data_IF_109344564916
#
_entry.id   IF_109344564916
#
_cell.length_a   1.000
_cell.length_b   1.000
_cell.length_c   1.000
_cell.angle_alpha   90.00
_cell.angle_beta   90.00
_cell.angle_gamma   90.00
#
_symmetry.space_group_name_H-M   'P 1'
#
loop_
_entity.id
_entity.type
_entity.pdbx_description
1 polymer ?
#
# COMPACT_ATOMS: atom_id res chain seq x y z
N UNK A 1 14.83 -3.63 -76.52
CA UNK A 1 15.20 -3.05 -75.20
C UNK A 1 14.73 -2.98 -73.66
N UNK A 2 14.99 -2.89 -72.56
CA UNK A 2 15.62 -4.21 -72.00
C UNK A 2 15.28 -3.71 -70.31
N UNK A 3 15.62 -4.79 -69.56
CA UNK A 3 15.23 -4.99 -68.46
C UNK A 3 14.99 -6.32 -67.54
N UNK A 4 15.75 -7.28 -67.25
CA UNK A 4 16.35 -6.67 -66.39
C UNK A 4 16.21 -7.08 -64.51
N UNK A 5 16.07 -7.69 -63.89
CA UNK A 5 16.85 -9.37 -63.40
C UNK A 5 16.40 -9.04 -62.39
N UNK A 6 16.73 -10.88 -61.87
CA UNK A 6 17.61 -11.04 -60.29
C UNK A 6 16.37 -11.74 -59.60
N UNK A 7 16.71 -13.44 -59.29
CA UNK A 7 17.19 -14.02 -58.16
C UNK A 7 16.76 -13.41 -57.05
N UNK A 8 17.08 -14.83 -56.04
CA UNK A 8 16.97 -15.91 -56.10
C UNK A 8 16.78 -16.41 -54.91
N UNK A 9 16.02 -17.48 -54.29
CA UNK A 9 16.69 -19.00 -53.60
C UNK A 9 16.43 -18.35 -51.83
N UNK A 10 15.63 -19.13 -51.25
CA UNK A 10 16.40 -20.00 -50.22
C UNK A 10 15.88 -21.29 -49.82
N UNK A 11 16.59 -22.34 -50.00
CA UNK A 11 16.89 -23.16 -49.60
C UNK A 11 16.43 -23.93 -48.29
N UNK A 12 15.72 -24.51 -48.38
CA UNK A 12 15.29 -25.79 -47.44
C UNK A 12 16.53 -26.21 -46.56
N UNK A 13 16.61 -26.09 -45.39
CA UNK A 13 17.36 -27.40 -44.52
C UNK A 13 16.81 -27.89 -43.61
N UNK A 14 16.20 -28.86 -43.28
CA UNK A 14 15.31 -29.84 -42.14
C UNK A 14 16.55 -29.34 -40.94
N UNK A 15 16.23 -29.41 -39.71
CA UNK A 15 16.44 -29.78 -38.36
C UNK A 15 15.40 -29.78 -37.23
N UNK A 16 15.18 -31.51 -37.90
CA UNK A 16 14.12 -32.30 -37.09
C UNK A 16 13.74 -31.82 -35.15
N UNK A 17 12.54 -31.80 -35.29
CA UNK A 17 11.69 -32.15 -34.43
C UNK A 17 12.09 -33.31 -33.30
N UNK A 18 12.60 -32.63 -32.14
CA UNK A 18 13.10 -33.90 -31.10
C UNK A 18 12.12 -33.45 -30.25
N UNK A 19 10.97 -33.86 -29.77
CA UNK A 19 9.76 -33.94 -28.65
C UNK A 19 10.56 -35.09 -27.77
N UNK A 20 10.87 -33.82 -26.46
CA UNK A 20 11.27 -34.34 -25.26
C UNK A 20 10.51 -33.76 -24.41
N UNK A 21 9.37 -33.63 -23.84
CA UNK A 21 8.98 -33.00 -22.75
C UNK A 21 9.43 -33.13 -21.34
N UNK A 22 10.62 -33.41 -21.08
CA UNK A 22 11.08 -33.89 -19.64
C UNK A 22 12.97 -33.53 -19.57
N UNK A 23 13.11 -32.48 -20.80
CA UNK A 23 14.63 -32.75 -20.39
C UNK A 23 15.13 -31.39 -19.26
N UNK A 24 15.64 -31.46 -18.30
CA UNK A 24 16.32 -31.26 -17.49
C UNK A 24 17.10 -30.00 -17.36
N UNK A 25 18.11 -30.93 -18.63
CA UNK A 25 19.61 -30.21 -19.46
C UNK A 25 19.79 -29.99 -20.98
N UNK A 26 20.15 -29.03 -21.02
CA UNK A 26 20.32 -28.74 -22.77
C UNK A 26 21.58 -29.88 -22.70
N UNK A 27 21.98 -29.86 -24.05
CA UNK A 27 22.93 -31.20 -24.87
C UNK A 27 24.67 -30.71 -24.63
N UNK A 28 24.52 -29.53 -23.60
CA UNK A 28 25.80 -29.02 -23.05
C UNK A 28 26.05 -29.27 -21.68
N UNK A 29 24.91 -30.18 -21.23
CA UNK A 29 24.53 -29.99 -19.75
C UNK A 29 24.17 -28.99 -18.71
N UNK A 30 23.45 -27.81 -19.41
CA UNK A 30 23.41 -26.69 -18.37
C UNK A 30 22.08 -27.10 -18.43
N UNK A 31 21.21 -26.44 -16.92
CA UNK A 31 19.81 -27.08 -16.55
C UNK A 31 19.14 -25.93 -17.48
N UNK A 32 18.20 -26.52 -17.62
CA UNK A 32 17.08 -25.64 -18.86
C UNK A 32 15.65 -25.18 -17.02
N UNK A 33 16.01 -24.02 -16.69
CA UNK A 33 15.19 -23.45 -16.09
C UNK A 33 14.03 -22.37 -16.54
N UNK A 34 12.60 -23.01 -16.29
CA UNK A 34 12.00 -22.41 -16.68
C UNK A 34 11.31 -20.86 -15.97
N UNK A 35 10.98 -20.38 -16.92
CA UNK A 35 10.68 -18.78 -16.39
C UNK A 35 9.28 -18.94 -15.44
N UNK A 36 9.59 -18.36 -14.31
CA UNK A 36 8.69 -18.51 -13.55
C UNK A 36 9.12 -19.18 -11.94
N UNK A 37 10.14 -20.14 -11.83
CA UNK A 37 10.35 -20.69 -10.56
C UNK A 37 11.73 -19.61 -10.01
N UNK A 38 11.12 -19.13 -8.53
CA UNK A 38 12.29 -18.23 -7.72
C UNK A 38 13.38 -18.68 -7.79
N UNK A 39 13.95 -17.61 -8.10
CA UNK A 39 15.56 -17.56 -7.91
C UNK A 39 16.55 -18.50 -7.62
N UNK A 40 16.86 -18.65 -8.96
CA UNK A 40 18.43 -19.60 -8.61
C UNK A 40 19.98 -18.76 -8.53
N UNK A 41 19.62 -17.77 -6.76
CA UNK A 41 20.38 -17.49 -6.34
C UNK A 41 21.56 -18.51 -5.52
N UNK A 42 20.53 -19.56 -5.43
CA UNK A 42 21.76 -20.67 -4.84
C UNK A 42 22.59 -21.75 -5.61
N UNK A 43 22.02 -21.44 -6.89
CA UNK A 43 23.15 -22.45 -7.58
C UNK A 43 24.24 -21.29 -7.96
N UNK A 44 23.84 -20.00 -8.67
CA UNK A 44 24.66 -19.08 -8.73
C UNK A 44 25.92 -18.78 -7.51
N UNK A 45 25.66 -18.66 -6.18
CA UNK A 45 26.51 -19.20 -5.39
C UNK A 45 27.55 -20.05 -5.12
N UNK A 46 26.37 -21.01 -5.47
CA UNK A 46 27.39 -22.74 -5.80
C UNK A 46 28.50 -22.44 -6.49
N UNK A 47 28.08 -21.58 -8.20
CA UNK A 47 28.87 -21.64 -9.22
C UNK A 47 30.51 -20.80 -8.73
N UNK A 48 29.80 -19.51 -8.14
CA UNK A 48 30.69 -18.22 -7.82
C UNK A 48 31.27 -19.17 -6.61
N UNK A 49 31.12 -19.87 -5.67
CA UNK A 49 32.26 -20.67 -4.79
C UNK A 49 33.27 -21.65 -5.18
N UNK A 50 32.63 -22.44 -6.36
CA UNK A 50 33.56 -23.20 -7.31
C UNK A 50 34.35 -21.99 -8.03
N UNK A 51 34.32 -21.06 -8.82
CA UNK A 51 35.09 -20.58 -9.42
C UNK A 51 36.06 -19.92 -8.29
N UNK A 52 35.41 -19.29 -7.51
CA UNK A 52 36.55 -18.56 -6.08
C UNK A 52 37.37 -19.54 -5.87
N UNK A 53 37.65 -20.90 -5.17
CA UNK A 53 37.67 -21.82 -5.40
C UNK A 53 38.87 -22.69 -6.44
N UNK A 54 38.90 -21.70 -7.72
CA UNK A 54 39.90 -22.39 -8.75
C UNK A 54 40.29 -21.09 -9.35
N UNK A 55 40.56 -19.95 -9.06
CA UNK A 55 41.08 -19.09 -9.49
C UNK A 55 42.31 -18.57 -9.17
N UNK A 56 43.58 -18.63 -9.98
CA UNK A 56 45.02 -18.03 -9.62
C UNK A 56 45.01 -16.45 -9.35
N UNK A 57 44.85 -16.09 -8.42
CA UNK A 57 45.00 -14.63 -8.25
C UNK A 57 45.45 -13.33 -8.85
N UNK A 58 45.83 -13.52 -10.12
CA UNK A 58 46.66 -12.94 -10.69
C UNK A 58 45.44 -11.73 -12.23
N UNK A 59 44.31 -12.61 -11.79
CA UNK A 59 43.50 -12.56 -13.05
C UNK A 59 41.59 -12.45 -12.65
N UNK A 60 41.82 -11.88 -11.15
CA UNK A 60 40.51 -11.65 -9.91
C UNK A 60 39.72 -10.75 -11.10
N UNK A 61 39.55 -10.12 -11.70
CA UNK A 61 39.01 -8.89 -12.52
C UNK A 61 37.60 -9.57 -13.04
N UNK A 62 37.43 -10.12 -13.91
CA UNK A 62 36.18 -10.56 -14.95
C UNK A 62 35.17 -11.18 -14.25
N UNK A 63 35.37 -12.02 -13.03
CA UNK A 63 34.92 -12.96 -12.19
C UNK A 63 34.19 -11.82 -10.92
N UNK A 64 34.95 -10.56 -10.64
CA UNK A 64 34.40 -9.94 -9.82
C UNK A 64 33.26 -8.93 -9.72
N UNK A 65 33.61 -8.56 -11.41
CA UNK A 65 32.71 -7.27 -11.88
C UNK A 65 31.13 -8.19 -12.29
N UNK A 66 31.59 -9.26 -12.94
CA UNK A 66 30.22 -9.96 -13.05
C UNK A 66 29.26 -9.79 -12.13
N UNK A 67 29.91 -11.00 -10.80
CA UNK A 67 28.81 -10.67 -9.42
C UNK A 67 28.30 -9.50 -8.80
N UNK A 68 29.56 -8.66 -9.06
CA UNK A 68 29.02 -6.81 -9.02
C UNK A 68 27.57 -6.87 -9.35
N UNK A 69 27.55 -6.83 -10.63
CA UNK A 69 26.43 -6.37 -11.71
C UNK A 69 25.27 -7.17 -11.35
N UNK A 70 25.35 -8.85 -11.15
CA UNK A 70 24.14 -9.86 -10.67
C UNK A 70 24.12 -9.55 -9.17
N UNK A 71 24.62 -9.33 -8.37
CA UNK A 71 24.67 -8.99 -6.59
C UNK A 71 23.33 -7.29 -7.07
N UNK A 72 24.08 -6.64 -7.90
CA UNK A 72 23.31 -5.44 -8.05
C UNK A 72 21.56 -5.57 -8.61
N UNK A 73 21.68 -6.47 -9.63
CA UNK A 73 20.61 -7.15 -10.40
C UNK A 73 19.19 -7.87 -9.04
N UNK A 74 19.88 -8.87 -8.61
CA UNK A 74 19.17 -9.40 -7.19
C UNK A 74 19.02 -8.61 -6.04
N UNK A 75 19.44 -7.08 -5.73
CA UNK A 75 19.24 -6.49 -4.72
C UNK A 75 18.17 -5.25 -5.31
N UNK A 76 17.64 -5.68 -6.48
CA UNK A 76 16.80 -4.40 -7.67
C UNK A 76 15.95 -5.53 -7.62
N UNK A 77 15.55 -7.13 -7.64
CA UNK A 77 14.77 -7.85 -7.49
C UNK A 77 14.04 -7.81 -6.19
N UNK A 78 14.80 -7.74 -5.17
CA UNK A 78 14.46 -7.81 -3.68
C UNK A 78 13.83 -6.79 -3.33
N UNK A 79 14.07 -5.19 -3.86
CA UNK A 79 13.37 -4.04 -3.63
C UNK A 79 12.22 -4.16 -3.96
N UNK A 80 12.06 -4.82 -5.87
CA UNK A 80 10.63 -4.94 -6.33
C UNK A 80 9.95 -5.65 -5.46
N UNK A 81 10.41 -6.92 -4.71
CA UNK A 81 9.41 -7.96 -4.05
C UNK A 81 9.40 -7.39 -2.88
N UNK A 82 9.93 -6.67 -2.03
CA UNK A 82 9.58 -5.78 -0.56
C UNK A 82 8.72 -4.54 -1.31
N UNK A 83 8.93 -3.92 -2.38
CA UNK A 83 7.63 -3.29 -3.04
C UNK A 83 6.36 -3.59 -3.00
N UNK A 84 6.40 -4.73 -3.98
CA UNK A 84 4.92 -5.65 -3.87
C UNK A 84 4.59 -6.20 -2.58
N UNK A 85 5.22 -5.86 -1.47
CA UNK A 85 4.65 -6.73 -0.11
C UNK A 85 4.53 -5.92 0.28
N UNK A 86 4.95 -4.65 0.52
CA UNK A 86 4.48 -3.41 1.08
C UNK A 86 2.74 -2.80 -0.06
N UNK A 87 2.70 -2.81 -0.86
CA UNK A 87 1.94 -3.03 -2.02
C UNK A 87 0.49 -3.85 -1.27
N UNK A 88 0.92 -5.11 -1.31
CA UNK A 88 -0.20 -6.16 -0.73
C UNK A 88 -0.99 -5.73 0.49
N UNK A 89 -0.09 -5.11 1.45
CA UNK A 89 -0.40 -5.27 2.89
C UNK A 89 -0.88 -4.28 2.63
N UNK A 90 -0.82 -2.84 2.31
CA UNK A 90 -1.87 -1.62 1.82
C UNK A 90 -2.75 -1.88 1.14
N UNK A 91 -2.99 -3.12 -0.06
CA UNK A 91 -3.97 -3.40 -0.25
C UNK A 91 -4.79 -4.18 0.68
N UNK A 92 -4.35 -5.34 1.35
CA UNK A 92 -5.17 -5.99 2.45
C UNK A 92 -5.71 -4.94 3.43
N UNK A 93 -5.03 -3.83 3.84
CA UNK A 93 -5.99 -3.13 4.43
C UNK A 93 -7.20 -2.41 3.86
N UNK A 94 -7.29 -2.15 2.75
CA UNK A 94 -8.52 -1.47 2.10
C UNK A 94 -9.64 -2.42 2.23
N UNK A 95 -9.24 -3.65 2.49
CA UNK A 95 -10.65 -4.77 2.51
C UNK A 95 -11.73 -4.17 3.10
N UNK A 96 -12.69 -3.99 2.82
CA UNK A 96 -13.96 -3.46 3.71
C UNK A 96 -14.02 -1.85 3.73
N UNK A 97 -13.41 -1.12 2.77
CA UNK A 97 -13.37 0.51 2.99
C UNK A 97 -14.08 0.25 1.44
N UNK A 98 -14.62 1.77 1.46
CA UNK A 98 -14.77 2.20 0.04
C UNK A 98 -13.98 3.17 -0.07
N UNK A 99 -13.62 2.81 -1.91
CA UNK A 99 -12.51 3.61 -2.38
C UNK A 99 -13.13 4.71 -3.79
N UNK A 100 -12.53 5.66 -3.79
CA UNK A 100 -12.58 5.91 -4.94
C UNK A 100 -11.45 5.92 -6.08
N UNK A 101 -11.93 5.90 -7.58
CA UNK A 101 -10.40 4.90 -8.26
C UNK A 101 -10.76 6.43 -9.56
N UNK A 102 -9.69 5.87 -10.07
CA UNK A 102 -8.97 7.36 -11.45
C UNK A 102 -9.97 6.27 -12.60
N UNK A 103 -10.76 5.84 -12.67
CA UNK A 103 -11.59 5.08 -13.71
C UNK A 103 -13.00 5.61 -13.94
N UNK A 104 -13.16 5.87 -15.29
CA UNK A 104 -14.53 6.26 -15.24
C UNK A 104 -15.57 5.12 -15.67
N UNK A 105 -17.00 5.52 -15.24
CA UNK A 105 -18.04 4.32 -15.26
C UNK A 105 -18.34 4.82 -16.98
N UNK A 106 -19.62 4.05 -17.34
CA UNK A 106 -20.00 4.55 -18.85
C UNK A 106 -20.73 5.59 -18.92
N UNK A 107 -20.96 6.30 -17.63
CA UNK A 107 -21.84 7.59 -17.32
C UNK A 107 -20.77 8.52 -17.26
N UNK A 108 -19.41 8.67 -17.06
CA UNK A 108 -18.31 9.53 -17.36
C UNK A 108 -17.81 10.04 -15.63
N UNK A 109 -18.34 8.86 -14.83
CA UNK A 109 -17.93 9.68 -13.14
C UNK A 109 -17.20 8.09 -12.96
N UNK A 110 -16.08 8.59 -11.75
CA UNK A 110 -15.41 8.08 -11.69
C UNK A 110 -15.75 6.91 -10.78
N UNK A 111 -14.99 5.53 -10.88
CA UNK A 111 -15.69 4.18 -10.20
C UNK A 111 -15.89 4.56 -8.52
N UNK A 112 -17.13 4.41 -8.07
CA UNK A 112 -16.35 4.28 -6.49
C UNK A 112 -17.30 2.99 -6.02
N UNK A 113 -16.50 2.29 -4.92
CA UNK A 113 -17.22 1.23 -4.54
C UNK A 113 -16.54 0.51 -3.41
N UNK A 114 -17.16 -0.26 -2.60
CA UNK A 114 -16.28 -1.63 -1.62
C UNK A 114 -15.39 -2.36 -1.81
N UNK A 115 -14.44 -2.04 -1.49
CA UNK A 115 -13.19 -3.23 -1.63
C UNK A 115 -13.83 -4.32 -0.98
N UNK A 116 -13.93 -5.79 -1.83
CA UNK A 116 -14.51 -7.39 -1.20
C UNK A 116 -13.33 -8.16 -1.36
N UNK A 117 -12.35 -7.78 -1.61
CA UNK A 117 -11.32 -9.12 -2.02
C UNK A 117 -9.72 -8.06 -2.66
N UNK A 118 -8.73 -8.97 -2.63
CA UNK A 118 -7.48 -8.55 -2.83
C UNK A 118 -6.64 -9.63 -3.53
N UNK A 119 -6.16 -9.72 -4.80
CA UNK A 119 -5.75 -10.62 -5.77
C UNK A 119 -4.24 -10.11 -6.19
N UNK A 120 -3.01 -11.10 -5.36
CA UNK A 120 -1.72 -10.46 -6.52
C UNK A 120 -1.92 -11.87 -7.51
N UNK A 121 -1.33 -11.21 -8.65
CA UNK A 121 -0.91 -11.99 -9.71
C UNK A 121 0.30 -11.42 -10.25
N UNK A 122 1.20 -11.99 -9.86
CA UNK A 122 2.82 -11.87 -10.26
C UNK A 122 3.34 -10.42 -9.50
N UNK A 123 3.50 -9.44 -10.24
CA UNK A 123 3.85 -8.31 -9.44
C UNK A 123 2.80 -7.44 -9.34
N UNK A 124 1.61 -7.85 -9.96
CA UNK A 124 0.07 -6.58 -9.76
C UNK A 124 -0.78 -7.07 -8.58
N UNK A 125 -0.60 -6.29 -8.23
CA UNK A 125 -1.91 -6.36 -7.21
C UNK A 125 -3.46 -5.53 -7.55
N UNK A 126 -4.39 -6.32 -7.58
CA UNK A 126 -5.53 -5.79 -8.12
C UNK A 126 -6.68 -5.90 -6.79
N UNK A 127 -7.30 -5.34 -6.87
CA UNK A 127 -8.84 -5.11 -6.51
C UNK A 127 -10.40 -5.73 -6.66
N UNK A 128 -10.94 -6.06 -5.68
CA UNK A 128 -12.45 -6.20 -6.13
C UNK A 128 -12.97 -5.26 -5.83
N UNK A 129 -14.12 -4.43 -6.39
CA UNK A 129 -14.58 -3.15 -5.88
C UNK A 129 -15.98 -3.70 -6.48
N UNK A 130 -16.88 -3.81 -5.52
CA UNK A 130 -18.09 -3.50 -5.67
C UNK A 130 -18.80 -2.34 -5.87
N UNK A 131 -19.00 -2.21 -7.27
CA UNK A 131 -19.52 -0.63 -7.85
C UNK A 131 -20.80 -0.20 -7.91
N UNK A 132 -21.86 -1.50 -7.89
CA UNK A 132 -23.14 -1.32 -7.62
C UNK A 132 -23.62 -3.08 -7.98
N UNK A 133 -25.42 -2.92 -8.56
CA UNK A 133 -26.16 -3.98 -8.77
C UNK A 133 -26.09 -4.19 -10.03
N UNK A 134 -25.30 -5.64 -11.23
CA UNK A 134 -26.08 -5.68 -12.34
C UNK A 134 -27.37 -6.67 -12.61
N UNK A 135 -27.99 -6.78 -13.43
CA UNK A 135 -28.77 -8.01 -13.80
C UNK A 135 -28.23 -9.08 -14.46
N UNK A 136 -28.24 -10.62 -14.13
CA UNK A 136 -27.71 -11.84 -14.37
C UNK A 136 -28.60 -11.98 -15.48
N UNK A 137 -28.19 -13.27 -16.04
CA UNK A 137 -28.74 -13.99 -17.39
C UNK A 137 -30.89 -14.20 -17.17
N UNK A 138 -30.85 -14.34 -15.74
CA UNK A 138 -32.12 -14.72 -15.44
C UNK A 138 -32.89 -13.47 -15.17
N UNK A 139 -32.72 -12.25 -14.75
CA UNK A 139 -33.07 -10.84 -14.47
C UNK A 139 -32.97 -10.31 -13.00
N UNK A 140 -32.49 -11.14 -12.16
CA UNK A 140 -31.62 -10.96 -11.05
C UNK A 140 -30.83 -9.78 -10.91
N UNK A 141 -30.80 -9.45 -9.72
CA UNK A 141 -30.17 -7.97 -9.29
C UNK A 141 -28.86 -8.98 -8.62
N UNK A 142 -27.63 -8.94 -9.06
CA UNK A 142 -26.74 -9.56 -8.45
C UNK A 142 -25.10 -8.07 -7.83
N UNK A 143 -24.54 -8.50 -7.09
CA UNK A 143 -23.58 -7.39 -6.87
C UNK A 143 -22.40 -7.44 -8.28
N UNK A 144 -22.54 -5.89 -8.59
CA UNK A 144 -21.08 -6.09 -9.95
C UNK A 144 -20.16 -5.47 -9.37
N UNK A 145 -18.94 -6.53 -9.15
CA UNK A 145 -18.08 -6.89 -8.79
C UNK A 145 -16.44 -6.63 -9.86
N UNK A 146 -15.75 -5.29 -9.52
CA UNK A 146 -15.37 -5.33 -10.83
C UNK A 146 -13.92 -4.75 -10.29
N UNK A 147 -12.75 -5.14 -11.45
CA UNK A 147 -11.31 -5.12 -11.11
C UNK A 147 -10.73 -3.86 -11.37
N UNK A 148 -9.65 -3.42 -10.25
CA UNK A 148 -9.04 -2.97 -10.59
C UNK A 148 -7.61 -2.61 -9.92
N UNK A 149 -6.56 -1.96 -10.70
CA UNK A 149 -5.14 -2.19 -10.14
C UNK A 149 -5.22 -1.40 -8.63
N UNK A 150 -4.54 -1.74 -7.67
CA UNK A 150 -3.96 -0.85 -6.57
C UNK A 150 -4.28 0.48 -7.03
N UNK A 151 -3.48 0.74 -7.76
CA UNK A 151 -2.95 2.15 -8.21
C UNK A 151 -3.73 2.99 -8.76
N UNK A 152 -4.97 2.89 -9.50
CA UNK A 152 -5.91 3.11 -9.35
C UNK A 152 -7.09 3.99 -8.34
N UNK A 153 -6.58 3.80 -7.32
CA UNK A 153 -7.37 4.08 -6.34
C UNK A 153 -6.72 5.73 -5.57
N UNK A 154 -7.38 6.83 -5.72
CA UNK A 154 -7.37 7.82 -5.57
C UNK A 154 -7.58 8.28 -4.04
N UNK A 155 -8.27 7.90 -3.81
CA UNK A 155 -9.04 8.44 -2.07
C UNK A 155 -9.62 6.97 -1.41
N UNK A 156 -9.81 6.68 -0.28
CA UNK A 156 -10.48 5.86 0.64
C UNK A 156 -11.61 6.61 1.10
N UNK A 157 -13.00 6.49 0.28
CA UNK A 157 -13.91 6.92 1.21
C UNK A 157 -14.45 6.25 1.97
N UNK A 158 -13.83 6.49 3.49
CA UNK A 158 -14.27 5.78 4.50
C UNK A 158 -15.13 5.96 5.67
N UNK A 159 -16.66 6.02 5.11
CA UNK A 159 -17.68 6.42 5.97
C UNK A 159 -17.75 5.62 6.86
N UNK A 160 -17.35 4.22 7.19
CA UNK A 160 -16.80 4.09 8.86
C UNK A 160 -15.78 4.06 9.55
N UNK A 161 -14.47 4.16 8.53
CA UNK A 161 -13.22 4.48 9.54
C UNK A 161 -12.17 5.62 9.13
N UNK A 162 -13.25 6.90 9.29
CA UNK A 162 -12.85 8.40 9.52
C UNK A 162 -13.20 8.08 11.19
N UNK A 163 -13.16 7.79 11.97
CA UNK A 163 -13.08 7.14 13.13
C UNK A 163 -11.85 7.02 14.05
N UNK A 164 -11.09 6.40 13.24
CA UNK A 164 -10.06 5.66 14.24
C UNK A 164 -8.52 6.88 13.74
N UNK A 165 -7.94 6.74 12.38
CA UNK A 165 -7.19 7.94 11.63
C UNK A 165 -7.00 8.89 11.84
N UNK A 166 -8.17 9.74 11.48
CA UNK A 166 -8.88 11.14 11.86
C UNK A 166 -9.13 11.68 13.13
N UNK A 167 -9.54 10.68 13.55
CA UNK A 167 -9.80 10.81 15.58
C UNK A 167 -8.51 10.66 16.16
N UNK A 168 -7.61 9.33 15.53
CA UNK A 168 -5.77 9.81 16.14
C UNK A 168 -5.41 11.26 16.21
N UNK A 169 -5.13 11.66 14.54
CA UNK A 169 -4.50 12.89 14.03
C UNK A 169 -5.11 14.27 14.88
N UNK A 170 -6.90 14.20 14.65
CA UNK A 170 -7.09 15.35 15.24
C UNK A 170 -7.14 15.21 17.04
N UNK A 171 -7.62 13.99 17.85
CA UNK A 171 -7.39 14.16 18.95
C UNK A 171 -6.06 14.49 19.35
N UNK A 172 -5.11 14.31 18.78
CA UNK A 172 -3.19 14.16 19.14
C UNK A 172 -2.78 16.02 18.66
N UNK A 173 -3.77 16.40 17.45
CA UNK A 173 -4.14 18.17 17.26
C UNK A 173 -4.93 18.91 18.57
N UNK A 174 -5.87 17.95 19.27
CA UNK A 174 -6.80 18.26 20.09
C UNK A 174 -6.22 18.46 21.26
N UNK A 175 -5.31 17.21 21.86
CA UNK A 175 -4.59 17.31 22.68
C UNK A 175 -3.49 18.26 23.24
N UNK A 176 -2.86 18.37 22.53
CA UNK A 176 -1.63 19.63 21.89
C UNK A 176 -2.36 21.00 22.22
N UNK A 177 -3.46 21.20 21.62
CA UNK A 177 -4.13 22.47 21.89
C UNK A 177 -4.93 22.49 22.86
N UNK A 178 -5.30 21.74 23.74
CA UNK A 178 -5.74 21.85 24.86
C UNK A 178 -4.67 21.84 25.78
N UNK A 179 -3.26 20.82 26.27
CA UNK A 179 -2.55 21.06 26.41
C UNK A 179 -1.79 22.72 26.61
N UNK A 180 -1.77 23.31 25.40
CA UNK A 180 -1.69 25.10 25.05
C UNK A 180 -1.96 25.52 26.37
N UNK A 181 -3.67 24.78 26.61
CA UNK A 181 -4.43 26.00 27.79
C UNK A 181 -3.79 25.34 29.16
N UNK A 182 -2.98 24.71 29.75
CA UNK A 182 -2.94 24.57 30.83
C UNK A 182 -2.38 25.92 31.50
N UNK A 183 -2.71 26.12 32.68
CA UNK A 183 -2.54 27.26 33.68
C UNK A 183 -3.85 28.37 33.18
N UNK A 184 -4.34 28.74 31.61
CA UNK A 184 -5.00 29.66 31.11
C UNK A 184 -6.57 29.70 31.97
N UNK A 185 -7.11 30.67 31.43
CA UNK A 185 -8.26 30.91 31.82
C UNK A 185 -9.21 30.76 30.76
N UNK A 186 -10.11 29.61 30.69
CA UNK A 186 -11.44 29.13 29.77
C UNK A 186 -12.60 29.54 30.45
N UNK A 187 -13.71 30.07 29.36
CA UNK A 187 -15.07 29.70 29.37
C UNK A 187 -15.47 28.42 28.70
N UNK A 188 -16.50 27.90 29.78
CA UNK A 188 -17.20 26.57 29.29
C UNK A 188 -19.18 27.35 28.29
N UNK A 189 -18.76 25.86 28.08
CA UNK A 189 -20.25 26.02 27.32
C UNK A 189 -21.23 25.83 28.47
N UNK A 190 -20.89 24.38 29.86
CA UNK A 190 -21.69 24.68 30.54
C UNK A 190 -21.59 25.07 31.67
N UNK A 191 -23.24 25.36 32.39
CA UNK A 191 -23.61 26.31 33.43
C UNK A 191 -23.44 26.13 34.89
N UNK A 192 -23.02 26.50 35.11
CA UNK A 192 -23.36 26.49 36.49
C UNK A 192 -25.15 26.61 37.09
N UNK A 193 -24.88 26.33 38.51
CA UNK A 193 -26.22 26.60 38.99
C UNK A 193 -27.07 27.69 38.84
N UNK A 194 -26.42 28.83 38.60
CA UNK A 194 -27.05 30.58 38.19
C UNK A 194 -27.11 30.80 37.17
N UNK A 195 -27.22 29.74 36.16
CA UNK A 195 -27.51 29.80 34.69
C UNK A 195 -26.19 30.59 33.79
N UNK A 196 -24.80 30.47 34.34
CA UNK A 196 -23.78 31.23 33.76
C UNK A 196 -23.28 30.28 33.38
N UNK A 197 -22.46 30.88 32.07
CA UNK A 197 -21.46 29.30 31.96
C UNK A 197 -20.13 29.44 33.02
N UNK A 198 -19.70 28.27 33.14
CA UNK A 198 -17.85 27.81 33.99
C UNK A 198 -16.81 28.98 33.44
N UNK A 199 -16.47 28.86 34.68
CA UNK A 199 -14.88 30.20 33.90
C UNK A 199 -14.44 29.30 35.12
N UNK A 200 -13.15 29.33 34.36
CA UNK A 200 -11.71 28.53 35.85
C UNK A 200 -10.72 28.38 34.75
N UNK A 201 -9.55 27.72 35.56
CA UNK A 201 -7.95 27.88 35.22
C UNK A 201 -8.24 26.33 34.49
N UNK A 202 -7.67 26.30 33.12
CA UNK A 202 -7.20 24.74 33.03
C UNK A 202 -6.17 24.12 33.99
N UNK A 203 -6.09 22.99 34.77
CA UNK A 203 -5.34 22.24 35.55
C UNK A 203 -4.18 21.03 34.84
N UNK A 204 -5.27 20.19 34.34
CA UNK A 204 -4.59 19.40 33.41
C UNK A 204 -5.71 19.05 31.97
N UNK A 205 -5.01 18.18 31.39
CA UNK A 205 -6.01 17.72 30.29
C UNK A 205 -5.02 16.23 30.40
N UNK A 206 -6.38 15.22 30.05
CA UNK A 206 -5.86 14.09 29.85
C UNK A 206 -7.13 13.29 28.89
N UNK A 207 -6.69 12.11 28.34
CA UNK A 207 -7.32 11.32 27.16
C UNK A 207 -8.36 10.51 28.03
N UNK A 208 -9.60 9.88 28.26
CA UNK A 208 -10.41 9.06 28.16
C UNK A 208 -11.58 8.79 27.22
N UNK A 209 -11.49 7.53 27.19
CA UNK A 209 -12.88 7.05 26.14
C UNK A 209 -12.62 7.36 24.71
N UNK A 210 -11.47 7.75 24.43
CA UNK A 210 -11.17 8.18 22.57
C UNK A 210 -11.22 9.93 23.03
N UNK A 211 -11.98 10.79 23.97
CA UNK A 211 -12.14 11.96 23.98
C UNK A 211 -10.92 12.78 24.82
N UNK A 212 -10.68 13.86 24.11
CA UNK A 212 -10.02 14.96 25.39
C UNK A 212 -10.71 15.24 26.26
N UNK A 213 -10.19 15.71 27.07
CA UNK A 213 -10.95 16.08 28.72
C UNK A 213 -10.09 16.94 29.71
N UNK A 214 -10.62 18.31 29.63
CA UNK A 214 -9.76 19.12 30.22
C UNK A 214 -9.91 19.20 32.02
N UNK A 215 -9.26 19.58 32.70
CA UNK A 215 -9.81 19.56 34.25
C UNK A 215 -9.22 21.09 34.52
N UNK A 216 -10.44 21.97 34.65
CA UNK A 216 -10.77 23.10 35.35
C UNK A 216 -10.82 23.33 36.78
N UNK A 217 -10.49 24.38 36.77
CA UNK A 217 -10.72 24.46 38.46
C UNK A 217 -11.67 26.09 38.35
N UNK A 218 -12.57 25.60 38.92
CA UNK A 218 -13.83 26.20 39.03
C UNK A 218 -13.84 27.45 40.16
N UNK A 219 -13.17 27.75 41.09
CA UNK A 219 -13.13 27.91 42.43
C UNK A 219 -13.10 27.41 43.60
N UNK A 220 -13.12 27.36 44.70
CA UNK A 220 -13.33 26.92 46.27
C UNK A 220 -12.90 25.42 46.13
N UNK A 221 -11.37 25.96 45.15
CA UNK A 221 -10.80 24.21 45.43
C UNK A 221 -11.47 23.17 44.52
N UNK A 222 -12.13 23.17 43.85
CA UNK A 222 -12.99 22.35 43.07
C UNK A 222 -12.60 22.56 41.61
N UNK A 223 -12.60 21.31 41.34
CA UNK A 223 -12.11 21.38 40.06
C UNK A 223 -13.25 20.05 39.36
N UNK A 224 -13.48 20.80 38.23
CA UNK A 224 -14.52 19.60 37.12
C UNK A 224 -13.68 19.14 35.67
N UNK A 225 -13.94 18.41 35.18
CA UNK A 225 -13.63 17.92 34.08
C UNK A 225 -15.31 17.88 32.69
N UNK A 226 -14.59 18.51 31.86
CA UNK A 226 -15.45 19.27 30.79
C UNK A 226 -14.87 18.26 29.54
N UNK A 227 -15.30 17.74 28.37
CA UNK A 227 -14.99 18.14 26.77
C UNK A 227 -14.08 19.60 26.55
N UNK A 228 -12.90 19.06 25.64
CA UNK A 228 -12.16 20.73 25.56
C UNK A 228 -13.04 20.81 24.45
N UNK A 229 -13.93 20.54 23.61
CA UNK A 229 -14.98 21.15 22.54
C UNK A 229 -15.96 22.17 23.36
N UNK A 230 -16.22 22.07 24.71
CA UNK A 230 -17.14 22.76 25.58
C UNK A 230 -16.23 23.92 25.46
N UNK A 231 -15.22 24.59 25.61
CA UNK A 231 -14.72 25.42 25.65
C UNK A 231 -15.08 26.39 24.72
N UNK A 232 -15.55 27.43 25.15
CA UNK A 232 -16.44 28.42 24.30
C UNK A 232 -15.04 30.06 23.75
N UNK A 233 -14.41 30.31 24.71
CA UNK A 233 -13.38 31.26 24.86
C UNK A 233 -12.15 31.02 25.85
N UNK A 234 -10.73 31.44 25.23
CA UNK A 234 -9.60 31.38 25.92
C UNK A 234 -9.33 32.46 26.14
N UNK A 235 -9.38 33.01 27.67
CA UNK A 235 -8.61 34.78 28.02
C UNK A 235 -6.73 33.87 28.75
N UNK A 236 -6.03 35.17 27.77
CA UNK A 236 -5.00 35.15 27.91
C UNK A 236 -4.43 35.51 29.46
N UNK A 237 -4.05 35.06 30.29
CA UNK A 237 -3.39 35.26 31.77
C UNK A 237 -2.53 36.65 31.35
#
# INVERSE_FOLDING_TARGET
>A
MPGVNSATNNNSNDINKASDANATKTSKGTRIVKKGQDMDKNAFFKILAAELSNQDPSNAKDGTEYVSQMAQFSSLEQMVNLNTTMKLTGANNLIGKTVNLNKLDPNGKFYNGLVTSVIKSGDTIQLNVLVGQKKDDKGNEVPDIQKFDIENVTEIDDAGSINNYTNTMNNTNDFLNASVLIGRTVELKAKDSTNKNYVGVVKAVSRADGEIKVTVDIGNNETKDFQYDEITNVKSS
#
